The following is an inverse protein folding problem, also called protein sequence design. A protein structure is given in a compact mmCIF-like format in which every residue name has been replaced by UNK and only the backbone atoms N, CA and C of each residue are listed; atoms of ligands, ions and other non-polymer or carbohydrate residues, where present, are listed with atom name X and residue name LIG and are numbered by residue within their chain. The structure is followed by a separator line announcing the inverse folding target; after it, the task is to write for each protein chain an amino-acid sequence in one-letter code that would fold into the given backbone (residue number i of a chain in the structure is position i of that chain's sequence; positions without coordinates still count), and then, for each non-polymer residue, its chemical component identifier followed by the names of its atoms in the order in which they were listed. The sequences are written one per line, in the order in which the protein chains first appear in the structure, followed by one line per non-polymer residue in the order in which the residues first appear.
data_IF_625041166961
#
_entry.id   IF_625041166961
#
_cell.length_a   1.000
_cell.length_b   1.000
_cell.length_c   1.000
_cell.angle_alpha   90.00
_cell.angle_beta   90.00
_cell.angle_gamma   90.00
#
_symmetry.space_group_name_H-M   'P 1'
#
loop_
_entity.id
_entity.type
_entity.pdbx_description
1 polymer ?
#
# COMPACT_ATOMS: atom_id res chain seq x y z
N UNK A 1 -9.43 32.29 1.78
CA UNK A 1 -9.35 30.89 0.91
C UNK A 1 -8.39 29.87 1.00
N UNK A 2 -6.61 30.71 1.15
CA UNK A 2 -5.65 30.06 1.73
C UNK A 2 -5.36 29.64 3.43
N UNK A 3 -6.15 30.40 3.84
CA UNK A 3 -5.96 30.09 5.19
C UNK A 3 -6.82 28.85 5.65
N UNK A 4 -7.92 28.82 4.58
CA UNK A 4 -8.94 27.45 4.67
C UNK A 4 -8.11 26.04 4.30
N UNK A 5 -7.97 26.23 3.26
CA UNK A 5 -7.03 24.78 2.66
C UNK A 5 -6.12 24.63 3.98
N UNK A 6 -5.35 25.26 3.79
CA UNK A 6 -4.23 25.52 4.75
C UNK A 6 -4.42 24.60 5.96
N UNK A 7 -5.80 25.50 6.82
CA UNK A 7 -6.32 24.15 7.88
C UNK A 7 -6.85 23.30 7.63
N UNK A 8 -7.54 22.40 6.72
CA UNK A 8 -8.14 21.66 6.14
C UNK A 8 -7.09 20.15 5.17
N UNK A 9 -6.26 20.77 4.97
CA UNK A 9 -5.45 20.09 4.49
C UNK A 9 -4.33 19.53 5.17
N UNK A 10 -3.52 20.85 6.08
CA UNK A 10 -2.64 20.42 7.00
C UNK A 10 -2.37 20.43 8.02
N UNK A 11 -3.60 20.80 8.62
CA UNK A 11 -4.11 20.92 9.94
C UNK A 11 -3.16 21.58 11.08
N UNK A 12 -3.06 21.40 12.59
CA UNK A 12 -2.13 21.20 13.40
C UNK A 12 -1.36 20.19 13.62
N UNK A 13 0.16 20.73 13.47
CA UNK A 13 1.40 19.74 13.52
C UNK A 13 1.31 20.02 14.69
N UNK A 14 1.85 18.93 15.74
CA UNK A 14 2.01 19.18 17.49
C UNK A 14 3.36 18.17 17.39
N UNK A 15 4.47 19.52 17.92
CA UNK A 15 5.78 19.77 17.73
C UNK A 15 6.50 18.23 17.94
N UNK A 16 5.79 17.07 18.95
CA UNK A 16 6.29 15.97 19.28
C UNK A 16 6.04 14.98 18.24
N UNK A 17 5.57 15.18 17.01
CA UNK A 17 5.43 13.95 15.62
C UNK A 17 6.79 14.63 14.72
N UNK A 18 7.15 15.84 15.22
CA UNK A 18 8.52 16.09 14.29
C UNK A 18 9.90 15.22 14.15
N UNK A 19 10.02 14.28 13.02
CA UNK A 19 10.96 13.30 13.32
C UNK A 19 12.62 14.49 12.63
N UNK A 20 13.43 14.50 13.62
CA UNK A 20 14.28 15.24 13.59
C UNK A 20 15.42 14.73 12.31
N UNK A 21 15.07 13.07 12.52
CA UNK A 21 16.15 12.44 11.28
C UNK A 21 15.29 12.77 9.69
N UNK A 22 16.09 12.81 8.50
CA UNK A 22 16.03 12.20 7.40
C UNK A 22 15.31 11.38 7.02
N UNK A 23 14.17 11.49 6.29
CA UNK A 23 13.12 9.55 6.01
C UNK A 23 14.26 9.05 5.23
N UNK A 24 15.04 8.99 4.07
CA UNK A 24 16.23 8.20 3.81
C UNK A 24 17.21 7.97 4.73
N UNK A 25 17.65 8.84 5.44
CA UNK A 25 18.71 7.92 6.68
C UNK A 25 18.18 7.58 7.21
N UNK A 26 16.98 7.74 8.05
CA UNK A 26 15.83 6.89 8.49
C UNK A 26 16.10 5.34 7.96
N UNK A 27 15.63 5.28 7.10
CA UNK A 27 15.43 3.59 6.28
C UNK A 27 16.75 3.27 6.35
N UNK A 28 17.98 3.86 6.26
CA UNK A 28 19.09 3.16 6.30
C UNK A 28 19.73 2.96 7.52
N UNK A 29 19.56 3.46 8.28
CA UNK A 29 19.61 3.40 9.75
C UNK A 29 18.90 1.98 9.99
N UNK A 30 17.52 1.94 9.76
CA UNK A 30 16.67 0.68 10.14
C UNK A 30 17.32 -0.38 9.64
N UNK A 31 17.49 -0.70 8.65
CA UNK A 31 18.10 -1.57 7.55
C UNK A 31 19.58 -1.81 8.31
N UNK A 32 20.17 -0.79 8.73
CA UNK A 32 21.36 -0.87 9.68
C UNK A 32 21.19 -2.07 11.03
N UNK A 33 20.32 -1.48 11.38
CA UNK A 33 19.62 -2.11 12.65
C UNK A 33 19.15 -3.62 12.88
N UNK A 34 18.30 -3.59 11.83
CA UNK A 34 18.22 -5.49 11.08
C UNK A 34 19.21 -5.80 11.61
N UNK A 35 20.32 -5.72 10.42
CA UNK A 35 21.49 -6.21 10.03
C UNK A 35 22.15 -6.32 11.38
N UNK A 36 22.16 -5.38 12.40
CA UNK A 36 23.34 -5.37 14.01
C UNK A 36 22.33 -6.33 14.84
N UNK A 37 20.82 -6.79 14.64
CA UNK A 37 20.15 -7.49 15.77
C UNK A 37 20.14 -6.17 17.07
N UNK A 38 19.70 -4.96 17.02
CA UNK A 38 19.78 -4.12 17.32
C UNK A 38 19.01 -3.93 18.50
N UNK A 39 17.64 -4.44 18.05
CA UNK A 39 16.39 -4.09 18.85
C UNK A 39 15.50 -5.89 19.29
N UNK A 40 15.71 -6.20 17.81
CA UNK A 40 15.42 -8.01 17.55
C UNK A 40 15.98 -8.95 17.93
N UNK A 41 16.27 -9.98 18.15
CA UNK A 41 16.60 -11.30 18.16
C UNK A 41 16.71 -12.13 16.85
N UNK A 42 16.04 -11.23 15.90
CA UNK A 42 15.83 -11.80 14.68
C UNK A 42 16.55 -12.73 13.50
N UNK A 43 16.64 -13.73 13.17
CA UNK A 43 17.38 -14.86 13.48
C UNK A 43 17.12 -15.81 11.75
N UNK A 44 17.71 -16.17 11.15
CA UNK A 44 17.45 -17.41 9.90
C UNK A 44 16.82 -16.45 8.99
N UNK A 45 15.45 -17.23 8.61
CA UNK A 45 14.39 -16.58 7.07
C UNK A 45 13.86 -15.33 7.95
N UNK A 46 13.69 -15.02 8.90
CA UNK A 46 13.01 -13.87 9.56
C UNK A 46 13.40 -12.66 9.33
N UNK A 47 15.01 -12.88 9.57
CA UNK A 47 16.16 -11.67 9.07
C UNK A 47 16.38 -11.40 7.60
N UNK A 48 16.42 -12.50 7.38
CA UNK A 48 16.49 -12.34 5.46
C UNK A 48 15.37 -11.39 5.01
N UNK A 49 14.32 -12.02 5.11
CA UNK A 49 13.08 -11.32 4.76
C UNK A 49 13.28 -9.67 5.52
N UNK A 50 13.24 -9.79 6.51
CA UNK A 50 13.18 -8.37 6.83
C UNK A 50 14.01 -7.35 6.24
N UNK A 51 15.06 -7.56 5.96
CA UNK A 51 16.57 -6.98 5.06
C UNK A 51 15.85 -6.58 3.44
N UNK A 52 15.64 -7.95 2.84
CA UNK A 52 14.67 -8.25 1.79
C UNK A 52 13.85 -6.63 1.76
N UNK A 53 13.02 -6.75 2.09
CA UNK A 53 11.62 -6.23 2.47
C UNK A 53 11.91 -4.62 2.61
N UNK A 54 12.88 -4.50 3.72
CA UNK A 54 13.15 -3.13 4.05
C UNK A 54 14.03 -2.58 3.40
N UNK A 55 15.10 -3.02 2.80
CA UNK A 55 16.41 -2.31 1.46
C UNK A 55 15.63 -2.59 0.18
N UNK A 56 14.05 -3.41 -0.50
CA UNK A 56 13.84 -2.65 -1.23
C UNK A 56 12.30 -1.72 -1.60
N UNK A 57 12.57 -1.22 -0.28
CA UNK A 57 11.96 -0.03 -0.15
C UNK A 57 12.63 1.30 -0.76
N UNK A 58 13.74 1.41 -0.94
CA UNK A 58 14.50 2.34 -1.24
C UNK A 58 14.55 2.51 -2.79
N UNK A 59 14.23 1.49 -3.79
CA UNK A 59 13.54 1.63 -5.36
C UNK A 59 12.74 2.27 -5.61
N UNK A 60 11.87 2.46 -4.39
CA UNK A 60 10.35 3.25 -4.97
C UNK A 60 10.26 4.57 -4.73
N UNK A 61 9.74 4.98 -5.64
CA UNK A 61 9.17 6.89 -5.71
C UNK A 61 8.94 7.38 -4.57
N UNK A 62 7.97 6.67 -3.83
CA UNK A 62 7.19 6.96 -2.58
C UNK A 62 8.45 7.80 -0.82
N UNK A 63 9.45 7.09 -0.93
CA UNK A 63 10.44 7.34 -0.35
C UNK A 63 11.03 8.99 -0.84
N UNK A 64 11.40 8.86 -1.96
CA UNK A 64 11.78 9.78 -2.61
C UNK A 64 11.07 11.14 -2.20
N UNK A 65 9.69 10.96 -2.56
CA UNK A 65 8.52 11.68 -2.71
C UNK A 65 8.46 12.45 -1.20
N UNK A 66 8.47 11.40 -0.07
CA UNK A 66 8.86 11.47 1.52
C UNK A 66 10.05 12.23 1.77
N UNK A 67 11.32 12.43 1.02
CA UNK A 67 12.69 13.13 1.70
C UNK A 67 11.66 14.48 0.64
N UNK A 68 11.71 14.75 -0.36
CA UNK A 68 11.73 16.23 -0.96
C UNK A 68 10.61 16.57 -0.13
N UNK A 69 9.50 16.18 0.33
CA UNK A 69 8.12 16.78 0.80
C UNK A 69 8.80 17.63 2.42
N UNK A 70 9.57 16.20 2.99
CA UNK A 70 10.40 16.75 4.22
C UNK A 70 11.11 18.17 4.52
N UNK A 71 12.01 18.09 2.70
CA UNK A 71 12.79 19.47 2.64
C UNK A 71 11.63 20.89 2.73
N UNK A 72 10.25 20.49 1.86
CA UNK A 72 9.61 21.78 2.17
C UNK A 72 8.91 21.84 3.25
N UNK A 73 8.58 21.00 4.60
CA UNK A 73 8.46 20.90 5.38
C UNK A 73 7.51 20.26 6.22
N UNK A 74 7.48 19.72 7.66
CA UNK A 74 7.15 18.20 7.99
C UNK A 74 5.71 18.23 8.31
N UNK A 75 4.90 19.23 8.18
CA UNK A 75 3.54 19.23 7.41
C UNK A 75 2.82 18.75 6.49
N UNK A 76 3.67 18.86 5.54
CA UNK A 76 3.59 18.30 4.00
C UNK A 76 3.90 16.95 3.85
N UNK A 77 4.52 16.46 4.63
CA UNK A 77 5.11 14.91 4.14
C UNK A 77 3.80 14.20 4.17
N UNK A 78 2.90 14.72 4.83
CA UNK A 78 1.77 13.74 5.17
C UNK A 78 0.69 14.00 3.82
N UNK A 79 0.70 15.07 4.06
CA UNK A 79 -0.14 15.62 2.69
C UNK A 79 0.64 14.90 1.29
N UNK A 80 1.63 15.07 1.23
CA UNK A 80 2.78 14.95 -0.20
C UNK A 80 2.08 13.02 -0.46
N UNK A 81 2.10 12.12 0.47
CA UNK A 81 1.79 11.00 0.76
C UNK A 81 0.43 10.72 0.36
N UNK A 82 -0.34 11.12 1.12
CA UNK A 82 -1.93 11.41 0.75
C UNK A 82 -2.30 11.67 -0.74
N UNK A 83 -1.26 12.40 -1.43
CA UNK A 83 -1.44 12.68 -2.99
C UNK A 83 -1.05 11.67 -4.11
N UNK A 84 0.12 11.33 -3.12
CA UNK A 84 0.64 10.16 -4.11
C UNK A 84 0.09 9.07 -4.10
N UNK A 85 -0.76 8.58 -3.15
CA UNK A 85 -1.40 7.15 -2.88
C UNK A 85 -2.60 7.43 -4.00
N UNK A 86 -3.38 8.52 -3.92
CA UNK A 86 -4.52 8.99 -4.59
C UNK A 86 -4.47 8.90 -5.93
N UNK A 87 -3.29 9.48 -6.50
CA UNK A 87 -2.46 9.30 -8.02
C UNK A 87 -2.21 7.70 -8.46
N UNK A 88 -1.79 6.96 -7.40
CA UNK A 88 -1.66 5.37 -7.97
C UNK A 88 -3.13 4.74 -8.21
N UNK A 89 -3.70 5.27 -7.38
CA UNK A 89 -5.73 5.20 -7.51
C UNK A 89 -6.09 5.23 -8.92
N UNK A 90 -5.79 6.47 -9.48
CA UNK A 90 -6.40 7.41 -10.41
C UNK A 90 -5.64 7.00 -11.62
N UNK A 91 -4.27 6.44 -11.62
CA UNK A 91 -3.54 5.72 -12.56
C UNK A 91 -4.28 4.85 -13.51
N UNK A 92 -4.36 3.79 -13.02
CA UNK A 92 -5.27 2.62 -13.52
C UNK A 92 -6.13 2.70 -13.76
N UNK A 93 -7.21 3.75 -12.74
CA UNK A 93 -8.17 3.71 -13.78
C UNK A 93 -8.22 4.87 -14.66
N UNK A 94 -7.50 5.91 -15.27
CA UNK A 94 -7.14 6.64 -16.13
C UNK A 94 -6.98 5.71 -17.71
N UNK A 95 -5.84 4.27 -17.13
CA UNK A 95 -5.81 3.95 -18.10
C UNK A 95 -6.73 3.26 -18.36
N UNK A 96 -7.79 2.13 -17.79
CA UNK A 96 -9.10 1.45 -17.97
C UNK A 96 -10.08 2.06 -18.98
N UNK A 97 -10.33 3.38 -18.14
CA UNK A 97 -11.37 4.03 -19.44
C UNK A 97 -10.51 4.20 -20.96
N UNK A 98 -9.44 5.14 -20.80
CA UNK A 98 -8.82 5.40 -22.19
C UNK A 98 -8.12 4.63 -23.35
N UNK A 99 -8.56 3.21 -22.44
CA UNK A 99 -7.78 1.91 -23.24
C UNK A 99 -6.16 2.05 -23.68
N UNK A 100 -5.46 2.71 -22.33
CA UNK A 100 -4.06 3.14 -22.80
C UNK A 100 -2.99 1.52 -22.49
N UNK A 101 -3.20 0.87 -22.12
CA UNK A 101 -3.47 -0.88 -21.95
C UNK A 101 -2.85 -1.54 -22.94
N UNK A 102 -2.76 -0.62 -24.05
CA UNK A 102 -2.31 -1.21 -25.65
C UNK A 102 -0.69 -0.71 -25.51
N UNK A 103 -0.36 0.63 -24.62
CA UNK A 103 0.81 0.90 -24.58
C UNK A 103 1.61 -0.16 -23.68
N UNK A 104 3.17 -0.90 -24.11
CA UNK A 104 3.84 -1.41 -23.00
C UNK A 104 4.32 -0.54 -22.13
N UNK A 105 5.06 0.60 -22.81
CA UNK A 105 5.29 1.64 -21.73
C UNK A 105 4.34 2.46 -20.17
N UNK A 106 3.03 2.11 -20.38
CA UNK A 106 2.49 2.64 -19.65
C UNK A 106 2.06 1.40 -18.60
N UNK A 107 2.14 0.25 -19.27
CA UNK A 107 1.84 -1.23 -18.22
C UNK A 107 3.31 -1.50 -17.75
N UNK A 108 4.34 -1.07 -18.20
CA UNK A 108 5.57 -1.32 -17.26
C UNK A 108 5.78 -0.40 -15.89
N UNK A 109 5.29 0.69 -16.59
CA UNK A 109 4.89 2.02 -15.40
C UNK A 109 3.99 1.52 -14.18
N UNK A 110 2.97 1.08 -14.35
CA UNK A 110 1.95 0.74 -13.76
C UNK A 110 2.64 -0.49 -12.33
N UNK A 111 3.22 -1.35 -13.51
CA UNK A 111 3.89 -2.65 -12.67
C UNK A 111 4.97 -2.34 -11.77
N UNK A 112 5.60 -1.23 -11.83
CA UNK A 112 6.44 -0.91 -11.28
C UNK A 112 6.17 -0.24 -9.81
N UNK A 113 4.72 0.51 -10.34
CA UNK A 113 4.29 1.66 -9.41
C UNK A 113 3.47 0.29 -8.38
N UNK A 114 2.73 -0.82 -9.27
CA UNK A 114 2.86 -1.67 -8.12
C UNK A 114 3.15 -2.52 -7.26
N UNK A 115 4.73 -3.03 -7.91
CA UNK A 115 5.33 -3.19 -7.20
C UNK A 115 6.10 -2.39 -5.75
N UNK A 116 5.57 -1.93 -5.91
CA UNK A 116 5.82 -0.32 -4.62
C UNK A 116 4.86 -1.20 -3.60
N UNK A 117 3.67 -1.18 -3.72
CA UNK A 117 2.30 -1.37 -3.32
C UNK A 117 2.98 -2.87 -2.38
N UNK A 118 3.07 -3.61 -3.53
CA UNK A 118 3.55 -4.95 -3.45
C UNK A 118 4.30 -5.72 -2.44
N UNK A 119 4.99 -4.90 -2.18
CA UNK A 119 6.01 -4.69 -1.14
C UNK A 119 6.45 -4.11 0.17
N UNK A 120 5.51 -3.08 -0.15
CA UNK A 120 5.31 -2.22 1.02
C UNK A 120 4.29 -2.65 2.15
N UNK A 121 3.28 -3.53 1.28
CA UNK A 121 1.98 -3.92 2.59
C UNK A 121 3.02 -5.36 3.53
N UNK A 122 3.63 -6.44 3.00
CA UNK A 122 4.06 -7.27 3.64
C UNK A 122 5.53 -6.41 4.78
N UNK A 123 5.85 -5.60 3.91
CA UNK A 123 7.33 -4.44 5.02
C UNK A 123 6.16 -3.88 6.12
N UNK A 124 4.94 -3.69 5.80
CA UNK A 124 4.14 -3.45 7.47
C UNK A 124 3.58 -4.21 8.32
N UNK A 125 3.77 -5.49 7.51
CA UNK A 125 3.50 -7.19 8.42
C UNK A 125 4.53 -7.60 9.33
N UNK A 126 5.86 -7.49 8.37
CA UNK A 126 7.10 -8.19 9.02
C UNK A 126 7.74 -7.05 9.01
N UNK A 127 7.94 -5.87 9.48
CA UNK A 127 8.90 -5.10 9.62
C UNK A 127 8.02 -3.65 10.26
N UNK A 128 7.40 -4.00 11.04
CA UNK A 128 6.49 -3.25 11.61
C UNK A 128 6.65 -1.89 12.47
N UNK A 129 7.71 -2.73 12.71
CA UNK A 129 8.82 -1.35 14.25
C UNK A 129 9.45 -0.38 13.62
N UNK A 130 9.64 -0.70 12.60
CA UNK A 130 10.44 -0.18 11.70
C UNK A 130 9.95 0.95 11.39
N UNK A 131 8.86 1.22 11.58
CA UNK A 131 7.65 2.87 11.06
C UNK A 131 7.15 3.18 12.11
N UNK A 132 7.46 4.61 12.49
CA UNK A 132 7.51 5.31 13.52
C UNK A 132 5.44 5.45 13.84
N UNK A 133 5.31 5.22 15.11
CA UNK A 133 3.67 5.27 15.73
C UNK A 133 3.14 6.62 14.24
N UNK A 134 2.33 5.78 13.60
CA UNK A 134 1.43 7.04 12.93
C UNK A 134 0.95 8.28 13.85
N UNK A 135 0.15 9.05 13.36
CA UNK A 135 -0.26 10.49 13.47
C UNK A 135 -1.41 10.37 13.82
N UNK A 136 -2.19 9.48 13.02
CA UNK A 136 -3.87 9.09 13.41
C UNK A 136 -3.89 7.88 12.49
N UNK A 137 -4.04 6.78 13.61
CA UNK A 137 -4.75 5.57 12.47
C UNK A 137 -5.65 5.74 11.69
N UNK A 138 -6.84 6.23 12.15
CA UNK A 138 -7.80 6.36 11.23
C UNK A 138 -7.23 6.65 9.46
N UNK A 139 -5.83 7.89 9.64
CA UNK A 139 -5.02 8.01 7.58
C UNK A 139 -4.60 6.90 7.85
N UNK A 140 -4.04 5.91 8.49
CA UNK A 140 -3.26 4.62 7.96
C UNK A 140 -4.74 4.00 7.26
N UNK A 141 -5.75 3.39 8.06
CA UNK A 141 -6.47 2.63 7.56
C UNK A 141 -7.21 3.10 6.05
N UNK A 142 -7.52 4.75 5.90
CA UNK A 142 -8.02 4.94 4.62
C UNK A 142 -6.79 5.18 3.56
N UNK A 143 -5.58 4.77 4.13
CA UNK A 143 -4.45 5.31 2.95
C UNK A 143 -4.27 3.26 2.65
N UNK A 144 -4.56 2.40 3.54
CA UNK A 144 -4.93 1.24 3.26
C UNK A 144 -5.47 1.15 2.29
N UNK A 145 -6.99 1.72 2.80
CA UNK A 145 -8.44 1.32 1.56
C UNK A 145 -7.83 1.93 0.38
N UNK A 146 -7.24 2.90 0.00
CA UNK A 146 -6.63 3.54 -0.89
C UNK A 146 -5.72 2.86 -2.04
N UNK A 147 -4.95 2.15 -1.51
CA UNK A 147 -3.95 1.33 -1.91
C UNK A 147 -4.27 -0.37 -2.15
N UNK A 148 -5.32 -0.74 -1.60
CA UNK A 148 -5.93 -1.89 -1.78
C UNK A 148 -7.00 -1.03 -3.24
N UNK A 149 -7.71 -0.67 -3.30
CA UNK A 149 -8.24 0.18 -4.79
C UNK A 149 -7.49 0.39 -5.94
N UNK A 150 -6.27 0.82 -5.55
CA UNK A 150 -5.42 0.75 -6.28
C UNK A 150 -4.66 -0.08 -7.02
N UNK A 151 -4.30 -1.71 -5.89
CA UNK A 151 -4.43 -3.08 -6.46
C UNK A 151 -5.65 -3.45 -7.16
N UNK A 152 -6.86 -3.41 -6.73
CA UNK A 152 -7.73 -4.40 -7.44
C UNK A 152 -7.61 -3.33 -9.29
N UNK A 153 -7.65 -2.09 -9.27
CA UNK A 153 -7.27 -2.12 -10.33
C UNK A 153 -6.56 -1.54 -11.45
N UNK A 154 -5.44 -2.32 -10.92
CA UNK A 154 -3.97 -2.39 -11.32
C UNK A 154 -4.38 -3.78 -12.30
N UNK A 155 -4.98 -4.86 -11.38
CA UNK A 155 -5.22 -6.31 -12.02
C UNK A 155 -6.14 -5.78 -12.98
N UNK A 156 -6.87 -5.15 -12.53
CA UNK A 156 -8.46 -5.04 -13.78
C UNK A 156 -7.04 -4.44 -14.95
N UNK A 157 -6.23 -3.86 -15.03
CA UNK A 157 -5.75 -3.55 -16.33
C UNK A 157 -5.17 -4.96 -17.06
N UNK A 158 -3.90 -5.71 -15.92
CA UNK A 158 -3.74 -6.81 -16.55
C UNK A 158 -4.15 -7.46 -16.94
N UNK A 159 -5.77 -7.70 -16.83
CA UNK A 159 -6.65 -8.78 -17.25
C UNK A 159 -7.06 -8.13 -18.30
N UNK A 160 -6.57 -7.11 -18.70
CA UNK A 160 -7.34 -6.54 -19.93
C UNK A 160 -6.01 -6.10 -20.76
N UNK A 161 -4.49 -6.55 -20.87
CA UNK A 161 -3.76 -6.37 -21.38
C UNK A 161 -3.51 -7.49 -22.74
N UNK A 162 -4.23 -8.77 -22.61
CA UNK A 162 -4.46 -9.94 -23.52
C UNK A 162 -5.33 -10.47 -23.21
N UNK A 163 -5.79 -11.89 -23.97
CA UNK A 163 -7.45 -12.58 -24.18
C UNK A 163 -6.35 -14.02 -22.98
N UNK A 164 -6.80 -13.45 -21.88
CA UNK A 164 -6.44 -14.20 -20.51
C UNK A 164 -7.70 -14.93 -19.96
N UNK A 165 -8.82 -14.39 -19.97
CA UNK A 165 -10.09 -14.87 -19.49
C UNK A 165 -10.76 -15.70 -20.30
N UNK A 166 -12.00 -16.80 -20.04
CA UNK A 166 -12.62 -17.05 -20.62
C UNK A 166 -13.77 -16.44 -21.81
N UNK A 167 -13.31 -15.16 -21.50
CA UNK A 167 -14.35 -14.13 -22.37
C UNK A 167 -13.67 -12.78 -22.28
N UNK A 168 -14.27 -11.92 -23.72
CA UNK A 168 -13.79 -11.10 -23.84
C UNK A 168 -13.85 -9.91 -22.94
N UNK A 169 -13.42 -9.06 -22.54
CA UNK A 169 -13.26 -7.81 -22.05
C UNK A 169 -14.08 -6.62 -22.66
N UNK A 170 -15.18 -6.55 -22.82
CA UNK A 170 -16.07 -5.50 -23.99
C UNK A 170 -16.40 -4.29 -23.23
N UNK A 171 -16.36 -4.23 -22.25
CA UNK A 171 -16.68 -2.69 -21.54
C UNK A 171 -15.44 -2.93 -20.24
N UNK A 172 -14.97 -1.74 -19.81
CA UNK A 172 -13.86 -1.27 -19.15
C UNK A 172 -13.91 -2.09 -17.71
N UNK A 173 -15.23 -1.54 -17.58
CA UNK A 173 -15.82 -1.99 -16.26
C UNK A 173 -15.46 -3.93 -15.78
N UNK A 174 -15.83 -4.19 -17.00
CA UNK A 174 -16.28 -6.02 -17.04
C UNK A 174 -14.64 -6.45 -15.94
N UNK A 175 -13.56 -5.58 -16.42
CA UNK A 175 -11.81 -5.85 -15.93
C UNK A 175 -12.26 -5.68 -14.20
N UNK A 176 -12.75 -4.80 -13.84
CA UNK A 176 -13.04 -3.89 -12.71
C UNK A 176 -13.65 -5.09 -12.42
N UNK A 177 -14.73 -5.58 -12.45
CA UNK A 177 -15.93 -6.36 -11.70
C UNK A 177 -15.07 -7.65 -11.38
N UNK A 178 -14.50 -8.17 -12.45
CA UNK A 178 -13.90 -9.67 -12.69
C UNK A 178 -12.70 -9.30 -11.14
N UNK A 179 -11.93 -8.07 -11.54
CA UNK A 179 -11.04 -8.22 -10.24
C UNK A 179 -11.49 -7.72 -9.11
N UNK A 180 -12.28 -6.85 -8.62
CA UNK A 180 -12.95 -7.17 -7.83
C UNK A 180 -13.78 -8.04 -7.41
N UNK A 181 -14.55 -8.70 -7.96
CA UNK A 181 -14.96 -10.36 -7.12
C UNK A 181 -14.32 -11.62 -7.40
N UNK A 182 -13.04 -11.14 -7.82
CA UNK A 182 -11.69 -12.43 -7.16
C UNK A 182 -11.14 -11.98 -5.92
N UNK A 183 -11.04 -10.42 -5.81
CA UNK A 183 -10.44 -9.70 -4.54
C UNK A 183 -11.00 -9.75 -3.35
N UNK A 184 -12.59 -10.13 -3.76
CA UNK A 184 -13.32 -10.52 -2.42
C UNK A 184 -13.41 -11.83 -2.57
N UNK A 185 -12.85 -12.87 -3.28
CA UNK A 185 -12.83 -14.40 -3.05
C UNK A 185 -14.40 -14.54 -3.38
N UNK A 186 -15.15 -13.85 -4.13
CA UNK A 186 -16.67 -14.16 -4.32
C UNK A 186 -16.80 -15.00 -5.41
N UNK A 187 -16.21 -14.96 -6.42
CA UNK A 187 -15.97 -15.78 -7.40
C UNK A 187 -16.79 -16.51 -8.21
N UNK A 188 -18.21 -15.48 -8.74
CA UNK A 188 -18.88 -15.86 -9.30
C UNK A 188 -19.14 -16.85 -10.93
N UNK A 189 -17.82 -16.79 -10.95
CA UNK A 189 -17.79 -17.99 -12.57
C UNK A 189 -17.89 -17.62 -13.65
N UNK A 190 -18.64 -16.24 -14.19
CA UNK A 190 -18.74 -15.35 -14.99
C UNK A 190 -17.53 -15.90 -16.12
N UNK A 191 -16.26 -14.65 -15.51
CA UNK A 191 -15.15 -14.56 -15.70
C UNK A 191 -14.05 -15.58 -15.24
N UNK A 192 -13.77 -16.17 -15.64
CA UNK A 192 -12.51 -17.07 -15.06
C UNK A 192 -11.10 -17.27 -16.03
N UNK A 193 -9.60 -17.55 -15.59
CA UNK A 193 -8.71 -17.51 -16.31
C UNK A 193 -8.32 -18.73 -16.93
N UNK A 194 -8.19 -18.84 -18.30
CA UNK A 194 -8.00 -19.92 -19.09
C UNK A 194 -6.31 -20.20 -19.54
N UNK A 195 -5.75 -19.26 -19.44
CA UNK A 195 -4.49 -19.10 -19.97
C UNK A 195 -3.41 -19.13 -18.83
N UNK A 196 -2.29 -19.35 -18.63
CA UNK A 196 -1.08 -19.48 -17.66
C UNK A 196 -0.73 -17.86 -17.30
N UNK A 197 -0.90 -16.97 -17.73
CA UNK A 197 -0.32 -15.74 -17.50
C UNK A 197 -1.95 -15.22 -16.59
N UNK A 198 -3.09 -15.51 -16.86
CA UNK A 198 -4.23 -15.61 -16.60
C UNK A 198 -4.10 -15.71 -15.32
N UNK A 199 -3.92 -17.16 -15.03
CA UNK A 199 -4.03 -17.77 -14.13
C UNK A 199 -2.73 -17.23 -12.58
N UNK A 200 -1.43 -16.92 -13.21
CA UNK A 200 -0.51 -16.31 -12.26
C UNK A 200 -1.02 -14.82 -12.18
N UNK A 201 -1.45 -13.95 -12.74
CA UNK A 201 -2.40 -12.62 -12.07
C UNK A 201 -3.37 -12.80 -11.39
N UNK A 202 -4.08 -14.08 -11.42
CA UNK A 202 -5.46 -14.21 -10.30
C UNK A 202 -4.46 -14.93 -8.85
N UNK A 203 -3.45 -15.69 -9.47
CA UNK A 203 -2.88 -16.12 -7.92
C UNK A 203 -2.33 -15.15 -7.05
N UNK A 204 -1.01 -13.91 -7.91
CA UNK A 204 -0.44 -13.17 -7.38
C UNK A 204 -1.74 -12.05 -6.47
N UNK A 205 -2.58 -11.97 -7.29
CA UNK A 205 -3.89 -11.22 -6.57
C UNK A 205 -4.04 -11.33 -5.54
N UNK A 206 -4.67 -12.63 -5.60
CA UNK A 206 -5.28 -13.23 -4.06
C UNK A 206 -4.26 -13.27 -3.20
N UNK A 207 -3.07 -13.50 -3.14
CA UNK A 207 -1.94 -13.75 -2.06
C UNK A 207 -1.69 -11.83 -1.47
N UNK A 208 -2.01 -11.12 -2.51
CA UNK A 208 -1.94 -9.57 -2.46
C UNK A 208 -2.83 -9.06 -1.54
N UNK A 209 -4.55 -9.65 -1.90
CA UNK A 209 -5.54 -9.67 -0.89
C UNK A 209 -5.32 -9.86 0.71
N UNK A 210 -5.13 -11.14 0.90
CA UNK A 210 -4.97 -12.10 1.96
C UNK A 210 -4.21 -10.98 3.16
N UNK A 211 -2.45 -10.89 2.05
CA UNK A 211 -2.15 -9.43 3.35
C UNK A 211 -2.76 -7.98 3.29
N UNK A 212 -3.80 -7.88 2.54
CA UNK A 212 -4.77 -6.79 3.25
C UNK A 212 -5.52 -7.01 4.01
N UNK A 213 -6.06 -8.21 4.13
CA UNK A 213 -6.91 -8.79 5.03
C UNK A 213 -6.41 -8.90 6.45
N UNK A 214 -4.96 -9.58 6.64
CA UNK A 214 -4.34 -9.30 7.84
C UNK A 214 -3.78 -8.19 8.21
N UNK A 215 -4.09 -6.56 7.42
CA UNK A 215 -3.40 -5.78 8.21
C UNK A 215 -4.48 -5.03 8.64
N UNK A 216 -5.75 -5.02 7.58
CA UNK A 216 -7.47 -4.97 8.06
C UNK A 216 -7.51 -5.32 9.87
N UNK A 217 -7.24 -6.48 9.60
CA UNK A 217 -7.80 -7.30 10.88
C UNK A 217 -6.55 -6.67 12.09
N UNK A 218 -5.75 -6.62 11.96
CA UNK A 218 -4.43 -6.24 13.01
C UNK A 218 -4.75 -4.53 13.28
N UNK A 219 -5.37 -3.73 12.40
CA UNK A 219 -5.90 -2.24 12.67
C UNK A 219 -7.21 -2.84 13.63
N UNK A 220 -8.03 -2.98 13.36
CA UNK A 220 -9.17 -3.49 14.10
C UNK A 220 -8.82 -4.08 15.15
N UNK A 221 -8.27 -5.16 15.56
CA UNK A 221 -7.88 -5.60 16.86
C UNK A 221 -7.26 -4.66 17.48
N UNK A 222 -6.24 -3.88 17.49
CA UNK A 222 -5.71 -2.90 18.16
C UNK A 222 -6.64 -2.03 18.55
N UNK A 223 -7.45 -1.65 18.42
CA UNK A 223 -8.84 -0.52 18.53
C UNK A 223 -9.47 -1.35 19.30
N UNK A 224 -10.02 -2.75 19.96
CA UNK A 224 -10.34 -3.36 20.61
C UNK A 224 -9.80 -3.46 21.85
N UNK A 225 -9.76 -2.26 22.55
CA UNK A 225 -9.26 -2.50 23.83
C UNK A 225 -10.32 -2.87 24.67
N UNK A 226 -10.16 -3.69 25.16
CA UNK A 226 -10.91 -4.60 25.84
C UNK A 226 -11.12 -3.78 27.10
N UNK A 227 -12.35 -2.83 26.94
CA UNK A 227 -13.63 -2.27 28.03
C UNK A 227 -13.66 -3.43 28.26
N UNK A 228 -13.46 -4.18 29.42
CA UNK A 228 -13.98 -5.33 30.17
C UNK A 228 -14.92 -3.74 31.52
N UNK A 229 -16.38 -4.44 31.49
CA UNK A 229 -16.93 -4.03 32.69
C UNK A 229 -16.58 -3.22 34.31
N UNK A 230 -14.78 -3.74 34.24
CA UNK A 230 -14.28 -3.88 35.48
C UNK A 230 -12.50 -3.28 35.05
N UNK A 231 -12.73 -2.49 33.87
CA UNK A 231 -11.16 -1.41 34.01
C UNK A 231 -11.16 -0.43 34.17
N UNK A 232 -11.52 0.17 35.31
CA UNK A 232 -11.76 1.26 36.01
C UNK A 232 -11.48 1.05 37.25
N UNK A 233 -11.03 0.08 37.79
CA UNK A 233 -10.78 0.05 39.57
C UNK A 233 -9.24 -1.01 39.50
N UNK A 234 -8.00 -0.20 39.74
CA UNK A 234 -7.15 -0.15 40.15
C UNK A 234 -6.35 0.79 40.59
N UNK A 235 -6.23 1.45 41.56
CA UNK A 235 -5.76 2.37 42.42
C UNK A 235 -5.11 3.85 41.48
#
# INVERSE_FOLDING_TARGET
MMSIIKKLLVGKVNEKYIQKTNPLRKRILNIKAIWNNDHEDDNGIEKIVRLFLSSSQLLFPGIYIKYWANKFGHEYKDLAMDFYILAKVIFPFLILINNWQTNNYIVYVLTYILLETVLYIPTLIFASDLFSQPRSYKRSMLLLFFNYLESVLAFAVFYRTGNYLNATLNHWFDAVYYSFVTSSTIGYGEYYPITMEGKIFTILQVFLFLFFVILFMNFFSSKIKTRGYFSDKTE
#
